data_IF_023910856257
#
_entry.id   IF_023910856257
#
_cell.length_a   1.000
_cell.length_b   1.000
_cell.length_c   1.000
_cell.angle_alpha   90.00
_cell.angle_beta   90.00
_cell.angle_gamma   90.00
#
_symmetry.space_group_name_H-M   'P 1'
#
loop_
_entity.id
_entity.type
_entity.pdbx_description
1 polymer ?
#
# COMPACT_ATOMS: atom_id res chain seq x y z
N UNK A 1 -20.26 -8.28 18.82
CA UNK A 1 -20.77 -8.80 20.77
C UNK A 1 -20.56 -10.33 20.89
N UNK A 2 -20.62 -11.25 19.84
CA UNK A 2 -20.41 -12.69 19.72
C UNK A 2 -19.52 -13.08 20.97
N UNK A 3 -18.53 -12.52 20.44
CA UNK A 3 -16.62 -13.42 21.01
C UNK A 3 -16.70 -13.06 22.23
N UNK A 4 -16.97 -11.91 22.85
CA UNK A 4 -17.26 -11.59 24.27
C UNK A 4 -18.72 -12.02 24.72
N UNK A 5 -19.74 -12.34 24.52
CA UNK A 5 -20.82 -13.20 25.18
C UNK A 5 -20.25 -14.64 24.93
N UNK A 6 -19.73 -15.54 23.83
CA UNK A 6 -18.91 -16.69 24.41
C UNK A 6 -17.72 -16.57 25.12
N UNK A 7 -16.85 -15.96 25.43
CA UNK A 7 -15.96 -15.63 26.34
C UNK A 7 -15.93 -15.45 27.80
N UNK A 8 -17.61 -14.59 27.92
CA UNK A 8 -18.06 -14.46 29.23
C UNK A 8 -20.12 -14.29 29.66
N UNK A 9 -20.12 -15.17 29.07
CA UNK A 9 -21.64 -15.33 28.86
C UNK A 9 -22.38 -14.97 30.34
N UNK A 10 -22.02 -14.23 31.29
CA UNK A 10 -22.52 -14.07 32.56
C UNK A 10 -22.97 -12.40 32.37
N UNK A 11 -21.75 -11.80 31.41
CA UNK A 11 -21.98 -10.25 31.23
C UNK A 11 -23.06 -9.69 30.07
N UNK A 12 -23.08 -10.81 29.43
CA UNK A 12 -24.21 -9.90 28.40
C UNK A 12 -24.11 -8.59 27.55
N UNK A 13 -23.02 -8.74 26.92
CA UNK A 13 -22.59 -7.23 26.08
C UNK A 13 -23.55 -7.27 24.89
N UNK A 14 -24.05 -5.86 24.32
CA UNK A 14 -24.41 -5.42 23.72
C UNK A 14 -23.75 -3.98 23.38
N UNK A 15 -24.13 -3.06 22.32
CA UNK A 15 -23.74 -2.00 21.77
C UNK A 15 -23.88 -1.15 22.75
N UNK A 16 -25.00 -1.37 23.50
CA UNK A 16 -26.04 -0.22 24.54
C UNK A 16 -25.21 -0.09 25.73
N UNK A 17 -24.35 -1.12 26.23
CA UNK A 17 -23.52 -1.10 27.76
C UNK A 17 -22.11 -1.30 27.24
N UNK A 18 -21.70 -1.65 25.85
CA UNK A 18 -20.16 -1.98 25.67
C UNK A 18 -19.53 -0.63 24.52
N UNK A 19 -18.37 0.03 24.67
CA UNK A 19 -17.83 1.09 24.09
C UNK A 19 -17.14 0.49 23.24
N UNK A 20 -17.29 0.53 21.60
CA UNK A 20 -16.67 0.40 20.75
C UNK A 20 -15.98 1.04 20.12
N UNK A 21 -14.55 1.21 20.03
CA UNK A 21 -13.91 1.64 19.12
C UNK A 21 -12.44 0.60 18.42
N UNK A 22 -12.60 1.23 16.99
CA UNK A 22 -12.19 0.62 15.88
C UNK A 22 -11.07 0.89 15.44
N UNK A 23 -10.10 0.68 15.42
CA UNK A 23 -8.55 -0.01 15.46
C UNK A 23 -8.00 -0.38 14.29
N UNK A 24 -6.87 0.55 13.89
CA UNK A 24 -6.69 -0.31 12.25
C UNK A 24 -5.40 0.44 11.54
N UNK A 25 -4.27 -0.40 10.89
CA UNK A 25 -2.93 0.24 10.78
C UNK A 25 -3.01 -0.12 8.84
N UNK A 26 -2.76 0.84 7.42
CA UNK A 26 -2.72 1.01 6.77
C UNK A 26 -3.94 0.34 5.64
N UNK A 27 -4.09 -0.62 5.13
CA UNK A 27 -5.24 -1.53 4.89
C UNK A 27 -6.63 -1.87 6.16
N UNK A 28 -6.21 -1.98 7.63
CA UNK A 28 -6.75 -2.11 8.11
C UNK A 28 -7.27 -0.43 8.88
N UNK A 29 -6.69 -0.11 8.32
CA UNK A 29 -6.99 1.64 8.95
C UNK A 29 -7.86 1.92 7.71
N UNK A 30 -7.66 1.88 6.16
CA UNK A 30 -8.88 2.09 5.63
C UNK A 30 -10.35 1.61 5.80
N UNK A 31 -10.38 0.28 6.17
CA UNK A 31 -11.03 -1.13 6.65
C UNK A 31 -12.05 -0.16 7.69
N UNK A 32 -11.22 0.41 9.11
CA UNK A 32 -12.11 1.07 9.90
C UNK A 32 -12.67 2.66 9.44
N UNK A 33 -12.36 2.77 8.57
CA UNK A 33 -12.90 4.63 7.88
C UNK A 33 -14.08 3.71 7.27
N UNK A 34 -13.99 2.59 6.60
CA UNK A 34 -15.12 2.07 5.86
C UNK A 34 -16.10 1.43 6.84
N UNK A 35 -15.77 1.18 8.10
CA UNK A 35 -17.10 0.55 9.06
C UNK A 35 -17.03 1.80 9.53
N UNK A 36 -16.82 3.09 9.47
CA UNK A 36 -17.21 4.12 10.06
C UNK A 36 -18.38 4.81 9.18
N UNK A 37 -17.91 4.91 8.03
CA UNK A 37 -19.35 5.28 6.83
C UNK A 37 -20.47 4.03 6.78
N UNK A 38 -20.31 2.94 6.82
CA UNK A 38 -21.16 1.85 6.93
C UNK A 38 -22.50 1.67 8.28
N UNK A 39 -21.51 2.96 9.43
CA UNK A 39 -22.10 2.79 10.70
C UNK A 39 -24.09 3.42 10.90
N UNK A 40 -24.27 2.93 10.45
CA UNK A 40 -25.97 3.44 9.88
C UNK A 40 -26.69 3.27 11.47
N UNK A 41 -26.80 2.03 12.24
CA UNK A 41 -26.82 1.73 13.38
C UNK A 41 -26.35 2.68 14.58
N UNK A 42 -24.92 3.07 14.74
CA UNK A 42 -24.71 4.07 16.01
C UNK A 42 -23.48 3.07 16.70
N UNK A 43 -22.70 1.68 16.63
CA UNK A 43 -22.52 0.79 17.21
C UNK A 43 -21.12 1.24 16.80
N UNK A 44 -20.57 1.85 16.53
CA UNK A 44 -18.99 2.54 16.69
C UNK A 44 -19.38 3.77 17.56
N UNK A 45 -18.24 4.09 18.70
CA UNK A 45 -18.02 4.71 19.59
C UNK A 45 -16.70 6.14 19.27
N UNK A 46 -15.58 5.52 18.56
CA UNK A 46 -14.68 6.56 17.78
C UNK A 46 -14.07 5.14 16.55
N UNK A 47 -13.33 5.86 16.23
CA UNK A 47 -12.06 5.47 15.43
C UNK A 47 -10.55 6.04 15.28
N UNK A 48 -9.98 4.83 15.04
CA UNK A 48 -8.40 5.93 14.81
C UNK A 48 -7.73 4.48 14.04
N UNK A 49 -7.69 5.70 12.73
CA UNK A 49 -7.29 5.10 11.10
C UNK A 49 -6.05 5.53 11.46
N UNK A 50 -4.90 4.27 11.38
CA UNK A 50 -3.13 4.65 11.19
C UNK A 50 -2.60 3.97 9.66
N UNK A 51 -2.14 5.11 9.08
CA UNK A 51 -1.71 5.01 7.90
C UNK A 51 -2.52 4.84 6.83
N UNK A 52 -3.63 5.16 6.58
CA UNK A 52 -5.09 4.88 6.36
C UNK A 52 -5.17 4.73 4.97
N UNK A 53 -4.94 3.17 4.18
CA UNK A 53 -4.61 3.26 2.38
C UNK A 53 -6.71 3.24 2.58
N UNK A 54 -6.96 4.52 2.28
CA UNK A 54 -7.84 4.95 1.68
C UNK A 54 -8.36 5.88 0.25
N UNK A 55 -9.44 6.04 -0.26
CA UNK A 55 -9.37 7.11 -1.55
C UNK A 55 -10.84 7.40 -1.51
N UNK A 56 -11.09 8.25 -1.79
CA UNK A 56 -12.48 9.03 -2.67
C UNK A 56 -12.67 9.35 -3.60
N UNK A 57 -13.71 9.38 -4.25
CA UNK A 57 -14.31 9.68 -5.37
C UNK A 57 -13.46 11.20 -5.98
N UNK A 58 -12.85 10.59 -7.15
CA UNK A 58 -11.97 11.76 -7.87
C UNK A 58 -10.37 11.82 -7.29
N UNK A 59 -9.99 11.08 -6.49
CA UNK A 59 -8.57 10.45 -6.05
C UNK A 59 -8.33 9.42 -6.53
N UNK A 60 -6.65 9.30 -6.95
CA UNK A 60 -6.01 8.22 -7.75
C UNK A 60 -6.06 6.97 -6.25
N UNK A 61 -6.19 5.82 -7.27
CA UNK A 61 -6.03 4.62 -6.22
C UNK A 61 -5.10 4.09 -5.45
N UNK A 62 -4.61 3.32 -4.73
CA UNK A 62 -3.38 2.64 -4.68
C UNK A 62 -3.09 1.86 -5.83
N UNK A 63 -4.19 1.26 -6.26
CA UNK A 63 -3.16 0.75 -7.36
C UNK A 63 -2.46 1.20 -8.60
N UNK A 64 -3.15 2.34 -8.91
CA UNK A 64 -3.05 3.34 -9.74
C UNK A 64 -1.30 3.84 -9.28
N UNK A 65 -1.41 4.40 -8.33
CA UNK A 65 -0.71 4.53 -7.99
C UNK A 65 1.13 3.86 -7.73
N UNK A 66 0.61 2.84 -7.07
CA UNK A 66 1.55 1.43 -7.04
C UNK A 66 1.86 0.77 -8.29
N UNK A 67 1.45 0.95 -9.74
CA UNK A 67 1.63 0.46 -10.42
C UNK A 67 2.38 1.21 -11.18
N UNK A 68 2.11 3.04 -11.44
CA UNK A 68 3.38 3.87 -11.97
C UNK A 68 3.94 3.57 -11.18
N UNK A 69 4.61 3.57 -9.88
CA UNK A 69 5.87 3.94 -9.11
C UNK A 69 6.31 2.38 -9.68
N UNK A 70 6.13 1.25 -9.61
CA UNK A 70 6.57 0.19 -10.45
C UNK A 70 7.38 0.29 -11.45
N UNK A 71 6.93 0.91 -12.25
CA UNK A 71 7.48 1.07 -13.67
C UNK A 71 8.28 2.67 -13.71
N UNK A 72 8.32 3.54 -13.20
CA UNK A 72 8.54 4.84 -13.37
C UNK A 72 9.69 4.87 -12.01
N UNK A 73 9.57 4.71 -10.53
CA UNK A 73 10.33 5.03 -9.85
C UNK A 73 11.60 4.22 -9.69
N UNK A 74 11.90 3.04 -10.10
CA UNK A 74 13.16 2.48 -10.08
C UNK A 74 14.36 3.79 -11.14
N UNK A 75 13.60 3.94 -12.27
CA UNK A 75 14.43 4.82 -13.35
C UNK A 75 14.49 6.38 -12.50
N UNK A 76 12.93 7.02 -11.68
CA UNK A 76 13.33 8.10 -11.27
C UNK A 76 14.45 8.46 -9.90
N UNK A 77 14.72 7.49 -9.12
CA UNK A 77 15.54 7.32 -8.17
C UNK A 77 16.89 7.73 -8.69
N UNK A 78 17.17 7.36 -9.80
CA UNK A 78 18.87 8.06 -10.10
C UNK A 78 18.89 9.08 -10.32
N UNK A 79 17.73 10.10 -10.50
CA UNK A 79 17.83 11.75 -9.84
C UNK A 79 18.10 12.09 -8.62
N UNK A 80 17.56 11.72 -8.19
CA UNK A 80 17.71 11.77 -6.64
C UNK A 80 19.83 11.07 -5.88
N UNK A 81 19.34 12.32 -5.43
CA UNK A 81 20.79 12.12 -4.11
C UNK A 81 20.21 11.87 -2.48
N UNK A 82 21.24 11.29 -1.91
CA UNK A 82 20.87 10.94 -0.12
C UNK A 82 19.72 9.79 -0.04
N UNK A 83 19.00 9.12 -0.70
CA UNK A 83 18.32 8.18 -0.80
C UNK A 83 18.69 7.27 0.93
N UNK A 84 17.19 7.19 1.22
CA UNK A 84 17.60 5.89 2.49
C UNK A 84 18.18 4.29 1.68
N UNK A 85 19.30 3.99 2.51
CA UNK A 85 19.48 2.79 2.20
C UNK A 85 19.45 1.33 2.57
N UNK A 86 19.05 0.02 2.21
CA UNK A 86 18.83 -1.27 2.30
C UNK A 86 20.12 -1.73 2.01
N UNK A 87 19.72 -3.02 2.56
CA UNK A 87 20.66 -4.35 1.87
C UNK A 87 20.65 -4.46 0.74
N UNK A 88 19.09 -3.83 0.05
CA UNK A 88 19.17 -4.37 -1.50
C UNK A 88 19.65 -3.50 -2.24
N UNK A 89 20.08 -1.66 -2.10
CA UNK A 89 20.26 -0.55 -2.66
C UNK A 89 20.91 -0.80 -3.60
N UNK A 90 22.48 -1.64 -3.36
CA UNK A 90 22.94 -1.47 -4.79
C UNK A 90 22.57 -2.02 -5.52
N UNK A 91 22.09 -3.18 -5.62
CA UNK A 91 21.18 -4.30 -6.29
C UNK A 91 20.07 -3.05 -7.49
N UNK A 92 19.30 -3.08 -6.62
CA UNK A 92 17.89 -1.70 -7.28
C UNK A 92 18.89 -0.73 -7.89
N UNK A 93 19.81 0.16 -7.27
CA UNK A 93 20.43 0.82 -8.22
C UNK A 93 20.76 0.51 -9.81
N UNK A 94 21.73 -1.16 -9.68
CA UNK A 94 22.64 -1.55 -10.49
C UNK A 94 21.20 -1.93 -11.79
N UNK A 95 20.09 -2.03 -11.47
CA UNK A 95 19.07 -2.45 -12.06
C UNK A 95 18.43 -1.19 -13.28
N UNK A 96 18.45 0.31 -12.17
CA UNK A 96 17.89 1.13 -12.53
C UNK A 96 17.83 1.74 -14.18
N UNK A 97 19.53 1.68 -14.45
CA UNK A 97 19.20 2.16 -15.98
C UNK A 97 18.95 1.18 -17.18
N UNK A 98 18.27 -0.11 -16.87
CA UNK A 98 17.95 -1.33 -17.50
C UNK A 98 16.24 -1.15 -17.42
N UNK A 99 15.72 -0.25 -16.54
CA UNK A 99 14.24 0.22 -16.44
C UNK A 99 14.35 1.65 -17.35
N UNK A 100 15.19 2.24 -16.93
CA UNK A 100 15.49 3.91 -18.01
C UNK A 100 14.83 3.43 -19.55
N UNK A 101 16.28 2.42 -20.05
CA UNK A 101 16.05 2.01 -21.39
C UNK A 101 14.85 1.61 -21.61
N UNK A 102 14.32 0.48 -21.14
CA UNK A 102 13.35 -0.21 -21.42
C UNK A 102 11.67 0.82 -21.25
N UNK A 103 11.74 1.57 -20.25
CA UNK A 103 10.75 2.61 -20.23
C UNK A 103 10.74 3.31 -21.54
N UNK A 104 12.33 3.95 -22.20
CA UNK A 104 12.81 4.52 -23.21
C UNK A 104 12.22 4.00 -24.82
N UNK A 105 12.51 2.68 -24.64
CA UNK A 105 11.86 1.93 -25.91
C UNK A 105 10.73 1.49 -26.18
N UNK A 106 9.59 1.33 -24.73
CA UNK A 106 8.49 1.40 -24.72
C UNK A 106 7.65 2.69 -25.11
N UNK A 107 8.38 3.76 -25.86
CA UNK A 107 8.12 5.52 -25.84
C UNK A 107 7.41 5.96 -24.63
N UNK A 108 7.78 5.71 -23.28
CA UNK A 108 7.11 5.93 -22.01
C UNK A 108 8.01 6.96 -21.39
N UNK A 109 9.13 7.21 -21.88
CA UNK A 109 10.26 8.03 -21.50
C UNK A 109 11.02 8.68 -22.96
N UNK A 110 11.65 9.59 -22.82
CA UNK A 110 12.35 10.18 -23.90
C UNK A 110 13.42 9.13 -24.43
N UNK A 111 13.62 9.16 -26.01
CA UNK A 111 14.88 8.84 -26.22
C UNK A 111 16.24 9.36 -25.39
N UNK A 112 17.46 9.03 -25.22
CA UNK A 112 18.71 9.86 -24.68
C UNK A 112 19.47 9.14 -23.47
N UNK A 113 20.57 9.29 -22.76
CA UNK A 113 21.04 9.15 -21.93
C UNK A 113 20.34 8.46 -20.44
N UNK A 114 20.67 7.71 -19.86
CA UNK A 114 20.60 6.89 -18.29
C UNK A 114 19.96 8.57 -17.82
N UNK A 115 20.45 9.51 -17.44
CA UNK A 115 20.09 10.85 -16.65
C UNK A 115 19.10 11.55 -16.82
N UNK A 116 19.14 11.79 -18.80
CA UNK A 116 18.11 12.74 -19.33
C UNK A 116 16.23 11.44 -18.68
N UNK A 117 16.81 10.20 -19.16
CA UNK A 117 15.73 9.49 -18.83
C UNK A 117 15.27 9.54 -17.08
N UNK A 118 15.99 9.37 -16.25
CA UNK A 118 16.14 9.50 -14.92
C UNK A 118 15.09 10.62 -14.26
N UNK A 119 15.61 11.88 -15.30
CA UNK A 119 15.19 12.88 -14.57
C UNK A 119 13.62 13.05 -15.18
N UNK A 120 13.34 12.65 -16.61
CA UNK A 120 12.11 12.48 -16.91
C UNK A 120 11.17 11.43 -15.98
N UNK A 121 11.88 10.65 -15.90
CA UNK A 121 11.02 9.57 -14.92
C UNK A 121 10.44 10.34 -13.26
N UNK A 122 11.33 11.29 -12.77
CA UNK A 122 11.35 11.97 -11.99
C UNK A 122 10.20 13.06 -12.00
N UNK A 123 10.53 13.67 -12.79
CA UNK A 123 9.95 14.74 -13.49
C UNK A 123 7.70 14.38 -13.54
N UNK A 124 7.81 12.72 -14.19
CA UNK A 124 6.80 12.26 -14.68
C UNK A 124 5.51 12.02 -12.90
N UNK A 125 6.83 11.84 -12.44
CA UNK A 125 6.26 11.48 -10.52
C UNK A 125 5.98 12.30 -10.29
N UNK A 126 6.49 13.92 -10.14
CA UNK A 126 6.51 14.73 -9.59
C UNK A 126 4.85 15.18 -10.20
N UNK A 127 4.42 15.43 -11.56
CA UNK A 127 3.99 15.77 -12.07
C UNK A 127 2.34 15.19 -11.70
N UNK A 128 2.51 13.88 -11.43
CA UNK A 128 1.56 12.71 -11.03
C UNK A 128 0.96 13.10 -9.88
N UNK A 129 1.94 14.30 -8.92
CA UNK A 129 1.46 14.51 -7.43
C UNK A 129 2.50 13.77 -6.35
N UNK A 130 3.34 12.99 -6.77
CA UNK A 130 4.19 12.48 -5.59
C UNK A 130 5.05 13.33 -5.04
N UNK A 131 5.29 13.59 -3.76
CA UNK A 131 6.14 14.88 -2.96
C UNK A 131 7.45 13.85 -2.97
N UNK A 132 8.26 14.90 -2.78
CA UNK A 132 9.66 14.75 -2.81
C UNK A 132 9.86 13.67 -1.79
N UNK A 133 9.23 13.58 -0.30
CA UNK A 133 9.30 13.01 0.95
C UNK A 133 8.48 11.27 0.59
N UNK A 134 7.85 11.40 -0.22
CA UNK A 134 7.07 10.21 -0.70
C UNK A 134 8.08 9.65 -1.60
N UNK A 135 8.61 10.17 -2.48
CA UNK A 135 9.76 9.63 -3.47
C UNK A 135 11.42 8.92 -2.93
N UNK A 136 11.54 9.98 -1.95
CA UNK A 136 12.84 9.08 -1.10
C UNK A 136 12.56 7.79 0.04
N UNK A 137 11.41 8.14 0.61
CA UNK A 137 10.94 6.70 1.26
C UNK A 137 10.79 5.55 0.76
N UNK A 138 10.19 5.97 -0.62
CA UNK A 138 9.61 4.73 -1.90
C UNK A 138 10.97 4.19 -2.29
N UNK A 139 12.37 4.58 -1.84
CA UNK A 139 13.31 3.85 -2.55
C UNK A 139 13.35 2.32 -1.45
N UNK A 140 12.76 2.37 -0.48
CA UNK A 140 12.70 0.81 0.23
C UNK A 140 11.74 -0.38 -0.89
N UNK A 141 10.10 0.53 -1.27
CA UNK A 141 9.54 -0.17 -1.72
C UNK A 141 10.25 -0.25 -3.69
N UNK A 142 10.93 -0.06 -3.57
CA UNK A 142 11.95 -0.18 -5.11
C UNK A 142 12.94 -1.38 -4.43
N UNK A 143 13.76 -1.05 -3.44
CA UNK A 143 14.82 -2.36 -3.30
C UNK A 143 14.14 -3.97 -2.74
N UNK A 144 12.98 -3.54 -2.38
CA UNK A 144 12.14 -5.00 -1.47
C UNK A 144 11.22 -5.22 -2.96
N UNK A 145 10.66 -4.43 -4.07
CA UNK A 145 10.00 -5.01 -5.05
C UNK A 145 8.48 -5.37 -5.06
N UNK A 146 8.41 -4.09 -3.40
CA UNK A 146 7.13 -4.25 -2.67
C UNK A 146 5.80 -3.62 -3.68
N UNK A 147 6.15 -2.86 -4.75
CA UNK A 147 5.31 -2.19 -5.63
C UNK A 147 4.77 -3.07 -6.34
N UNK A 148 5.78 -4.05 -7.35
CA UNK A 148 4.77 -5.21 -7.83
C UNK A 148 4.22 -6.40 -7.19
N UNK A 149 4.72 -6.41 -6.27
CA UNK A 149 4.10 -7.64 -4.93
C UNK A 149 2.71 -7.13 -4.97
N UNK A 150 2.63 -5.61 -4.30
CA UNK A 150 1.03 -5.14 -4.21
C UNK A 150 0.42 -4.92 -5.43
N UNK A 151 0.95 -4.65 -6.37
CA UNK A 151 0.14 -4.58 -7.86
C UNK A 151 -0.33 -6.38 -8.48
N UNK A 152 0.32 -7.00 -8.45
CA UNK A 152 -0.07 -8.59 -8.42
C UNK A 152 -1.42 -8.96 -7.52
N UNK A 153 -1.00 -8.83 -6.21
CA UNK A 153 -2.29 -9.13 -4.86
C UNK A 153 -3.13 -8.17 -5.19
N UNK A 154 -3.46 -6.63 -5.66
CA UNK A 154 -4.15 -5.97 -5.46
C UNK A 154 -5.15 -6.09 -6.77
N UNK A 155 -4.74 -6.31 -8.16
CA UNK A 155 -5.00 -6.89 -9.38
C UNK A 155 -5.53 -7.74 -8.82
N UNK A 156 -5.64 -8.93 -8.39
CA UNK A 156 -6.22 -9.98 -7.92
C UNK A 156 -7.55 -9.79 -6.89
N UNK A 157 -7.29 -9.12 -5.70
CA UNK A 157 -8.68 -8.93 -5.17
C UNK A 157 -9.43 -7.61 -5.35
N UNK A 158 -9.03 -6.58 -6.11
CA UNK A 158 -9.97 -5.71 -6.69
C UNK A 158 -10.85 -6.51 -8.14
N UNK A 159 -10.51 -7.21 -8.55
CA UNK A 159 -10.52 -7.82 -9.33
C UNK A 159 -11.32 -9.27 -9.64
N UNK A 160 -11.23 -9.51 -7.70
CA UNK A 160 -11.98 -10.83 -7.26
C UNK A 160 -11.35 -12.38 -8.30
N UNK A 161 -10.28 -12.09 -8.65
CA UNK A 161 -9.56 -13.52 -9.07
C UNK A 161 -9.72 -14.71 -8.00
N UNK A 162 -9.69 -16.04 -8.24
CA UNK A 162 -9.68 -16.95 -8.16
C UNK A 162 -8.37 -17.16 -7.48
N UNK A 163 -8.02 -17.98 -6.61
CA UNK A 163 -6.74 -18.82 -6.02
C UNK A 163 -5.99 -19.12 -7.52
N UNK A 164 -4.74 -19.14 -8.03
CA UNK A 164 -4.63 -19.95 -9.32
C UNK A 164 -5.17 -19.10 -10.34
N UNK A 165 -5.75 -17.68 -10.36
CA UNK A 165 -6.51 -17.26 -11.59
C UNK A 165 -5.79 -15.83 -11.37
N UNK A 166 -4.94 -15.38 -11.05
CA UNK A 166 -3.97 -14.11 -10.77
C UNK A 166 -4.02 -13.31 -12.41
N UNK A 167 -4.26 -12.27 -12.75
CA UNK A 167 -4.59 -11.67 -14.50
C UNK A 167 -2.93 -11.71 -14.65
N UNK A 168 -2.28 -11.60 -15.99
CA UNK A 168 -1.05 -11.06 -16.56
C UNK A 168 -0.17 -12.40 -16.14
N UNK A 169 -0.69 -13.30 -15.95
CA UNK A 169 0.43 -14.82 -15.84
C UNK A 169 1.37 -14.31 -14.73
N UNK A 170 0.58 -14.03 -13.51
CA UNK A 170 1.22 -14.11 -12.15
C UNK A 170 0.96 -15.08 -11.18
N UNK A 171 1.19 -15.23 -10.21
CA UNK A 171 0.84 -16.31 -9.50
C UNK A 171 1.47 -16.05 -8.24
N UNK A 172 1.31 -17.18 -7.05
CA UNK A 172 1.74 -17.12 -5.89
C UNK A 172 1.89 -18.79 -5.89
N UNK A 173 3.43 -19.38 -5.13
CA UNK A 173 3.88 -20.16 -5.05
C UNK A 173 5.37 -20.46 -3.97
N UNK A 174 4.97 -21.69 -2.86
CA UNK A 174 6.25 -21.88 -2.55
C UNK A 174 7.43 -22.27 -3.40
N UNK A 175 8.44 -20.96 -3.20
CA UNK A 175 9.54 -21.32 -4.13
C UNK A 175 10.90 -21.64 -3.43
N UNK A 176 11.91 -22.37 -4.34
CA UNK A 176 12.79 -22.53 -4.44
C UNK A 176 14.07 -20.99 -3.70
N UNK A 177 15.28 -21.01 -4.00
CA UNK A 177 15.94 -20.52 -3.84
C UNK A 177 16.52 -19.27 -5.21
N UNK A 178 16.22 -20.42 -6.20
CA UNK A 178 16.33 -19.90 -7.51
C UNK A 178 15.13 -19.58 -8.10
N UNK A 179 14.42 -19.03 -7.51
CA UNK A 179 12.88 -18.84 -7.86
C UNK A 179 11.76 -19.62 -8.40
N UNK A 180 12.28 -21.47 -9.04
CA UNK A 180 11.59 -21.87 -8.96
C UNK A 180 10.42 -22.16 -7.94
N UNK A 181 9.38 -22.98 -8.69
CA UNK A 181 8.27 -22.90 -8.24
C UNK A 181 8.34 -24.73 -7.46
N UNK A 182 7.27 -24.93 -6.14
CA UNK A 182 7.57 -26.05 -5.61
C UNK A 182 6.85 -26.33 -4.52
N UNK A 183 6.42 -27.22 -4.12
CA UNK A 183 5.74 -28.14 -2.90
C UNK A 183 6.15 -27.05 -1.70
N UNK A 184 4.86 -26.75 -0.74
CA UNK A 184 4.74 -26.17 0.27
C UNK A 184 5.11 -27.15 0.96
N UNK A 185 6.26 -26.95 2.12
CA UNK A 185 6.46 -27.67 2.90
C UNK A 185 5.37 -27.27 4.64
N UNK A 186 5.03 -28.49 5.56
CA UNK A 186 4.09 -28.48 6.12
C UNK A 186 3.89 -27.10 7.63
N UNK A 187 5.38 -26.93 7.43
CA UNK A 187 5.94 -26.17 8.45
C UNK A 187 5.25 -24.89 7.98
N UNK A 188 5.71 -24.20 6.61
CA UNK A 188 5.40 -23.03 5.64
C UNK A 188 4.09 -22.98 5.93
N UNK A 189 2.98 -23.75 5.50
CA UNK A 189 1.72 -23.95 5.29
C UNK A 189 1.37 -23.50 6.85
N UNK A 190 1.75 -23.73 8.30
CA UNK A 190 1.23 -23.78 9.55
C UNK A 190 1.27 -22.35 9.82
N UNK A 191 2.77 -21.70 9.07
CA UNK A 191 2.94 -19.96 10.15
C UNK A 191 2.35 -18.73 8.45
N UNK A 192 2.00 -19.64 7.61
CA UNK A 192 1.25 -18.72 6.98
C UNK A 192 0.13 -17.46 7.28
N UNK A 193 -1.39 -18.21 8.13
CA UNK A 193 -1.66 -17.34 9.05
C UNK A 193 -1.88 -16.55 9.96
N UNK A 194 -0.51 -16.86 10.67
CA UNK A 194 0.15 -16.09 11.87
C UNK A 194 1.28 -14.95 11.61
N UNK A 195 2.09 -15.40 10.64
CA UNK A 195 3.20 -14.89 9.97
C UNK A 195 3.46 -14.61 8.62
N UNK A 196 1.96 -14.40 8.26
CA UNK A 196 2.16 -14.18 6.56
C UNK A 196 1.35 -12.59 6.63
N UNK A 197 1.95 -11.62 5.79
CA UNK A 197 1.72 -10.38 5.64
C UNK A 197 0.26 -10.38 4.54
N UNK A 198 0.45 -11.54 3.73
CA UNK A 198 -0.16 -11.29 2.57
C UNK A 198 0.23 -10.55 1.82
N UNK A 199 1.28 -9.86 1.65
CA UNK A 199 2.77 -9.95 0.58
C UNK A 199 3.49 -10.57 0.34
N UNK A 200 3.79 -11.82 -0.98
CA UNK A 200 4.98 -11.94 -0.87
C UNK A 200 5.98 -10.86 -1.47
N UNK A 201 7.50 -11.21 -1.15
CA UNK A 201 7.96 -13.07 -0.60
C UNK A 201 7.48 -12.91 0.98
N UNK A 202 7.30 -14.36 1.62
CA UNK A 202 6.63 -14.75 3.01
C UNK A 202 6.81 -15.80 2.81
N UNK A 203 7.62 -16.75 4.35
CA UNK A 203 6.68 -17.72 4.54
C UNK A 203 6.71 -18.81 3.58
N UNK A 204 8.09 -18.91 2.71
CA UNK A 204 8.45 -19.84 2.01
C UNK A 204 7.40 -19.61 -0.22
N UNK A 205 6.21 -18.69 0.67
CA UNK A 205 5.81 -18.10 -0.26
C UNK A 205 6.43 -16.59 -1.65
N UNK A 206 6.14 -16.60 -2.94
CA UNK A 206 7.14 -15.91 -3.70
C UNK A 206 5.86 -15.40 -4.85
N UNK A 207 6.56 -14.68 -5.43
CA UNK A 207 5.68 -14.42 -6.59
C UNK A 207 6.58 -15.09 -7.75
N UNK A 208 5.23 -15.56 -8.77
CA UNK A 208 5.44 -16.10 -10.38
C UNK A 208 4.73 -15.65 -10.69
N UNK A 209 6.22 -15.04 -12.52
CA UNK A 209 5.61 -14.12 -13.13
C UNK A 209 6.23 -15.03 -14.58
N UNK A 210 5.10 -15.30 -15.27
CA UNK A 210 5.51 -16.44 -16.50
C UNK A 210 5.64 -15.42 -17.74
N UNK A 211 5.71 -13.61 -17.26
CA UNK A 211 6.57 -12.78 -18.63
C UNK A 211 8.02 -12.71 -18.39
N UNK A 212 8.77 -12.69 -17.08
CA UNK A 212 10.38 -12.77 -16.86
C UNK A 212 10.65 -12.96 -18.34
N UNK A 213 11.69 -11.97 -18.73
CA UNK A 213 12.68 -11.06 -19.51
C UNK A 213 13.76 -10.84 -19.61
N UNK A 214 13.82 -10.91 -19.87
CA UNK A 214 16.09 -9.82 -19.94
C UNK A 214 16.07 -8.84 -21.27
N UNK A 215 16.39 -8.12 -21.33
CA UNK A 215 17.53 -7.49 -20.09
C UNK A 215 16.66 -7.07 -18.69
N UNK A 216 14.88 -6.34 -19.04
CA UNK A 216 14.55 -5.75 -17.83
C UNK A 216 13.23 -6.98 -17.76
N UNK A 217 13.82 -7.85 -16.65
CA UNK A 217 12.58 -8.88 -16.06
C UNK A 217 11.30 -8.64 -15.93
N UNK A 218 11.20 -8.29 -15.27
CA UNK A 218 9.45 -7.93 -14.63
C UNK A 218 9.07 -6.76 -15.66
N UNK A 219 9.54 -5.93 -16.36
CA UNK A 219 9.01 -4.78 -17.41
C UNK A 219 7.78 -5.46 -17.88
N UNK A 220 7.78 -6.71 -18.72
CA UNK A 220 6.50 -6.75 -19.61
C UNK A 220 5.30 -7.12 -18.55
N UNK A 221 5.49 -7.64 -17.84
CA UNK A 221 4.37 -8.09 -16.44
C UNK A 221 4.07 -6.66 -15.91
N UNK A 222 5.02 -6.00 -15.46
CA UNK A 222 4.77 -4.99 -14.75
C UNK A 222 3.85 -3.34 -16.49
N UNK A 223 4.06 -3.69 -17.39
CA UNK A 223 3.18 -3.09 -18.15
C UNK A 223 1.76 -4.05 -18.54
N UNK A 224 2.07 -5.16 -18.11
CA UNK A 224 0.37 -5.66 -18.15
C UNK A 224 -0.46 -5.56 -16.75
N UNK A 225 0.32 -5.16 -15.86
CA UNK A 225 -0.61 -4.93 -14.79
C UNK A 225 -1.16 -3.51 -14.65
N UNK A 226 -0.10 -2.34 -15.29
CA UNK A 226 -0.57 -0.82 -15.45
C UNK A 226 -1.76 -0.82 -16.73
N UNK A 227 -1.69 -1.94 -17.44
CA UNK A 227 -2.57 -1.74 -18.64
C UNK A 227 -4.51 -2.11 -17.81
N UNK A 228 -4.07 -3.15 -16.90
CA UNK A 228 -5.49 -3.47 -15.97
C UNK A 228 -6.04 -2.44 -15.10
N UNK A 229 -4.93 -0.93 -14.96
CA UNK A 229 -5.42 0.42 -14.79
C UNK A 229 -5.73 1.32 -15.91
N UNK A 230 -5.06 1.60 -16.78
CA UNK A 230 -4.65 2.29 -18.04
C UNK A 230 -5.91 2.14 -19.31
N UNK A 231 -5.77 0.70 -19.17
CA UNK A 231 -6.54 -0.13 -20.60
C UNK A 231 -7.84 -0.04 -21.10
N UNK A 232 -8.53 -0.42 -21.73
CA UNK A 232 -9.63 -0.92 -21.67
C UNK A 232 -10.49 -2.21 -21.67
N UNK A 233 -9.54 -3.14 -21.73
CA UNK A 233 -9.52 -4.68 -21.46
C UNK A 233 -10.99 -5.06 -20.46
N UNK A 234 -11.61 -6.21 -21.11
CA UNK A 234 -12.46 -6.85 -19.70
C UNK A 234 -11.68 -7.18 -18.27
N UNK A 235 -10.90 -7.78 -17.89
CA UNK A 235 -10.41 -7.49 -17.09
C UNK A 235 -9.76 -6.23 -16.54
N UNK A 236 -9.30 -4.61 -17.20
CA UNK A 236 -9.08 -3.59 -16.75
C UNK A 236 -10.29 -3.03 -16.21
N UNK A 237 -11.25 -3.18 -16.87
CA UNK A 237 -12.76 -2.82 -16.16
C UNK A 237 -13.23 -3.44 -14.97
N UNK A 238 -13.05 -4.68 -14.82
CA UNK A 238 -12.99 -5.70 -13.34
C UNK A 238 -12.73 -4.88 -12.35
N UNK A 239 -10.84 -5.03 -12.83
CA UNK A 239 -9.93 -4.21 -11.58
C UNK A 239 -10.74 -2.49 -11.50
N UNK A 240 -10.93 -1.97 -12.49
CA UNK A 240 -11.58 -0.85 -11.89
C UNK A 240 -12.27 -0.26 -11.38
N UNK A 241 -13.76 -1.29 -11.39
CA UNK A 241 -14.97 -1.75 -10.92
C UNK A 241 -15.00 -2.24 -9.24
N UNK A 242 -13.79 -3.04 -9.15
CA UNK A 242 -13.47 -2.92 -7.96
C UNK A 242 -13.09 -2.29 -6.81
N UNK A 243 -11.90 -1.39 -7.61
CA UNK A 243 -11.12 -0.23 -6.92
C UNK A 243 -12.43 0.74 -6.63
N UNK A 244 -12.76 1.15 -7.76
CA UNK A 244 -14.63 2.09 -7.69
C UNK A 244 -15.19 1.47 -6.33
N UNK A 245 -15.77 0.28 -6.01
CA UNK A 245 -16.23 -0.28 -5.58
C UNK A 245 -15.97 0.09 -3.64
N UNK A 246 -14.66 0.03 -3.57
CA UNK A 246 -13.67 0.52 -2.26
C UNK A 246 -13.81 1.80 -1.94
N UNK A 247 -14.01 2.73 -2.68
CA UNK A 247 -13.99 4.21 -2.52
C UNK A 247 -14.97 4.60 -1.16
N UNK A 248 -14.03 5.41 -0.11
CA UNK A 248 -14.80 5.75 1.02
C UNK A 248 -15.69 6.99 0.79
N UNK A 249 -16.89 6.48 1.80
CA UNK A 249 -18.01 7.95 1.92
C UNK A 249 -17.63 8.48 3.35
N UNK A 250 -18.25 9.32 3.95
CA UNK A 250 -18.47 10.35 5.48
C UNK A 250 -18.74 8.90 6.30
N UNK A 251 -18.40 8.96 7.55
CA UNK A 251 -18.94 8.87 8.96
C UNK A 251 -19.95 9.97 8.80
N UNK A 252 -20.96 9.17 10.10
CA UNK A 252 -21.49 9.50 11.08
C UNK A 252 -21.45 11.19 11.38
N UNK A 253 -21.88 11.83 11.30
CA UNK A 253 -21.11 13.21 11.97
C UNK A 253 -20.84 13.26 13.33
N UNK A 254 -21.59 12.77 14.36
CA UNK A 254 -21.11 12.84 16.30
C UNK A 254 -19.90 11.38 15.74
N UNK A 255 -19.52 10.65 15.42
CA UNK A 255 -18.81 10.09 15.46
C UNK A 255 -17.07 10.82 15.25
N UNK A 256 -16.35 10.32 16.91
CA UNK A 256 -15.19 11.01 16.61
C UNK A 256 -14.52 10.15 15.73
N UNK A 257 -13.54 10.66 14.82
CA UNK A 257 -12.46 9.60 14.32
C UNK A 257 -11.03 10.57 14.25
N UNK A 258 -10.15 9.60 14.37
CA UNK A 258 -8.55 10.25 14.14
C UNK A 258 -7.86 10.12 13.41
N UNK A 259 -7.26 10.49 12.60
CA UNK A 259 -6.51 9.84 11.57
C UNK A 259 -5.12 10.67 11.46
N UNK A 260 -4.01 9.27 11.77
CA UNK A 260 -2.70 9.30 12.03
C UNK A 260 -1.54 8.83 10.85
N UNK A 261 -1.29 9.56 10.11
CA UNK A 261 0.05 9.15 9.08
C UNK A 261 0.52 9.91 9.13
N UNK A 262 2.21 9.39 8.66
CA UNK A 262 3.29 9.93 8.14
C UNK A 262 3.34 10.65 7.24
N UNK A 263 3.99 11.80 7.26
CA UNK A 263 4.18 12.92 5.97
C UNK A 263 5.39 12.21 5.25
N UNK A 264 6.11 11.30 5.67
CA UNK A 264 7.48 10.43 4.16
C UNK A 264 6.72 9.41 4.02
N UNK A 265 5.41 9.12 4.27
CA UNK A 265 5.00 7.93 3.53
C UNK A 265 5.15 7.77 2.31
N UNK A 266 6.46 6.36 1.70
CA UNK A 266 6.35 6.38 0.73
C UNK A 266 5.85 5.14 -0.05
N UNK A 267 4.75 4.17 0.27
CA UNK A 267 4.16 3.61 0.23
C UNK A 267 2.35 3.54 -0.30
N UNK A 268 2.18 4.53 0.81
CA UNK A 268 0.51 4.84 0.72
C UNK A 268 0.26 6.58 0.78
N UNK A 269 1.15 7.21 0.13
CA UNK A 269 1.43 8.54 0.37
C UNK A 269 0.39 9.77 0.78
N UNK A 270 0.36 10.20 2.08
CA UNK A 270 -0.55 10.71 2.52
C UNK A 270 -1.32 11.76 1.48
N UNK A 271 -0.40 12.58 0.45
CA UNK A 271 -1.34 13.34 -0.48
C UNK A 271 -2.48 12.78 -1.45
N UNK A 272 -2.30 11.35 -1.70
CA UNK A 272 -3.63 10.91 -2.59
C UNK A 272 -4.45 10.29 -1.64
N UNK A 273 -4.14 9.62 -0.21
CA UNK A 273 -5.01 8.91 0.22
C UNK A 273 -6.01 9.76 1.93
N UNK A 274 -4.88 9.81 2.98
CA UNK A 274 -5.90 10.47 4.12
C UNK A 274 -5.54 12.30 4.33
N UNK A 275 -4.82 13.00 3.45
CA UNK A 275 -5.29 14.11 3.24
C UNK A 275 -6.30 14.61 2.63
N UNK A 276 -6.55 14.45 1.18
CA UNK A 276 -7.80 14.28 0.75
C UNK A 276 -9.05 13.75 1.12
N UNK A 277 -8.89 12.32 1.98
CA UNK A 277 -10.43 12.16 2.72
C UNK A 277 -10.58 12.86 3.93
N UNK A 278 -9.59 13.48 4.54
CA UNK A 278 -10.10 14.30 6.09
C UNK A 278 -10.17 15.62 5.83
N UNK A 279 -10.04 16.19 4.34
CA UNK A 279 -10.36 17.37 4.19
C UNK A 279 -11.66 17.22 3.83
N UNK A 280 -11.90 16.36 2.77
CA UNK A 280 -13.63 16.09 2.68
C UNK A 280 -14.77 15.88 3.69
N UNK A 281 -14.04 14.80 4.72
CA UNK A 281 -14.90 14.86 5.68
C UNK A 281 -15.11 16.00 6.72
N UNK A 282 -13.82 16.84 7.31
CA UNK A 282 -13.84 17.98 7.54
C UNK A 282 -14.83 19.54 7.00
N UNK A 283 -14.74 19.18 5.46
CA UNK A 283 -15.82 20.09 5.20
C UNK A 283 -17.23 20.03 4.92
N UNK A 284 -17.59 18.75 5.60
CA UNK A 284 -18.69 18.01 5.57
C UNK A 284 -19.21 17.83 6.95
N UNK A 285 -18.01 19.02 7.68
CA UNK A 285 -19.04 19.51 9.44
C UNK A 285 -18.68 18.08 9.65
N UNK A 286 -17.45 16.73 9.78
CA UNK A 286 -17.61 15.71 10.72
C UNK A 286 -16.75 15.48 11.84
N UNK A 287 -16.51 15.50 12.93
CA UNK A 287 -15.35 15.43 13.95
C UNK A 287 -14.26 14.26 13.33
N UNK A 288 -13.64 15.37 12.81
CA UNK A 288 -12.34 14.15 12.06
C UNK A 288 -10.79 15.13 12.64
N UNK A 289 -9.90 14.68 13.61
CA UNK A 289 -9.02 14.71 13.81
C UNK A 289 -7.64 14.27 12.85
N UNK A 290 -6.92 15.34 12.61
CA UNK A 290 -5.66 14.70 11.97
C UNK A 290 -4.21 14.92 12.27
N UNK A 291 -3.87 13.64 12.82
CA UNK A 291 -2.24 14.16 13.12
C UNK A 291 -1.42 13.84 12.08
N UNK A 292 -0.31 14.62 11.18
CA UNK A 292 0.66 14.23 10.83
C UNK A 292 1.82 13.90 11.06
N UNK A 293 2.50 12.81 11.52
CA UNK A 293 3.63 12.36 12.04
C UNK A 293 5.04 13.02 10.96
N UNK A 294 5.64 13.96 10.92
CA UNK A 294 6.78 14.30 10.65
C UNK A 294 7.80 13.37 10.47
N UNK A 295 8.59 12.92 9.59
CA UNK A 295 9.56 11.90 9.36
C UNK A 295 9.12 10.23 9.44
N UNK A 296 7.93 10.28 9.53
CA UNK A 296 7.73 8.90 9.66
C UNK A 296 7.29 8.01 8.41
N UNK A 297 7.34 7.18 7.36
CA UNK A 297 7.08 6.32 6.88
C UNK A 297 6.35 5.22 7.05
N UNK A 298 6.23 3.98 6.23
CA UNK A 298 4.95 3.31 6.60
C UNK A 298 5.33 2.21 7.01
N UNK A 299 6.56 2.14 7.51
CA UNK A 299 6.80 0.86 7.98
C UNK A 299 7.63 0.18 9.12
N UNK A 300 7.29 0.64 10.58
CA UNK A 300 8.00 0.59 11.62
C UNK A 300 9.19 -0.16 11.81
N UNK A 301 8.64 -1.75 11.16
CA UNK A 301 9.61 -3.01 10.97
C UNK A 301 10.80 -2.43 10.20
N UNK A 302 10.73 -1.58 9.07
CA UNK A 302 12.01 -1.57 8.63
C UNK A 302 12.90 0.31 9.19
N UNK A 303 12.55 0.06 10.58
CA UNK A 303 13.77 0.78 11.50
C UNK A 303 14.55 -0.09 12.33
N UNK A 304 14.37 -1.14 12.14
CA UNK A 304 15.03 -2.28 11.97
C UNK A 304 16.60 -2.18 11.83
N UNK A 305 16.88 -1.54 10.40
CA UNK A 305 17.52 -0.98 9.35
C UNK A 305 18.05 0.22 9.93
N UNK A 306 19.81 0.40 10.15
CA UNK A 306 20.26 1.27 10.73
C UNK A 306 20.14 3.35 9.94
N UNK A 307 19.74 3.22 8.49
CA UNK A 307 19.96 4.66 7.68
C UNK A 307 18.83 4.60 7.66
N UNK A 308 17.58 3.78 7.84
CA UNK A 308 15.88 4.30 7.85
C UNK A 308 15.77 4.39 9.40
N UNK A 309 16.45 4.19 10.28
CA UNK A 309 16.49 4.15 12.10
C UNK A 309 17.25 5.68 12.19
N UNK A 310 18.04 6.15 11.45
CA UNK A 310 18.29 7.29 11.73
C UNK A 310 17.38 8.31 10.79
N UNK A 311 16.70 8.42 10.03
CA UNK A 311 16.15 9.17 9.25
C UNK A 311 14.55 9.02 9.95
N UNK A 312 13.69 8.10 10.25
CA UNK A 312 12.53 8.51 10.32
C UNK A 312 11.83 7.90 11.62
N UNK A 313 11.00 8.14 12.47
CA UNK A 313 10.48 7.59 13.50
C UNK A 313 9.42 6.82 13.46
N UNK A 314 8.74 6.01 14.66
CA UNK A 314 8.13 4.70 14.25
C UNK A 314 6.81 5.51 14.80
N UNK A 315 5.60 4.84 14.05
CA UNK A 315 4.30 5.97 14.06
C UNK A 315 3.21 4.89 14.47
N UNK A 316 3.38 3.71 15.42
CA UNK A 316 2.60 3.37 16.18
C UNK A 316 2.40 3.85 17.51
N UNK A 317 3.49 4.70 18.66
CA UNK A 317 3.11 5.71 19.68
C UNK A 317 2.50 6.31 19.26
N UNK A 318 2.20 7.15 18.26
CA UNK A 318 1.00 7.75 17.94
C UNK A 318 -0.12 7.24 17.87
N UNK A 319 -0.61 5.93 17.47
CA UNK A 319 -1.67 5.23 16.86
C UNK A 319 -2.01 5.22 18.40
N UNK A 320 -1.64 4.54 19.76
CA UNK A 320 -1.61 4.25 20.76
C UNK A 320 -2.01 5.31 21.45
N UNK A 321 -1.32 6.55 21.68
CA UNK A 321 -1.62 7.79 21.99
C UNK A 321 -2.97 8.38 21.50
N UNK A 322 -3.72 8.31 20.48
CA UNK A 322 -4.95 8.12 19.90
C UNK A 322 -5.65 7.41 20.72
N UNK A 323 -5.60 6.20 20.62
CA UNK A 323 -6.41 5.32 21.13
C UNK A 323 -6.72 5.49 22.57
N UNK A 324 -5.81 5.68 23.48
CA UNK A 324 -5.72 6.41 24.76
C UNK A 324 -6.93 7.51 25.33
N UNK A 325 -6.44 8.68 24.10
CA UNK A 325 -7.42 9.67 23.96
C UNK A 325 -9.41 9.88 23.86
N UNK A 326 -9.14 8.66 23.02
CA UNK A 326 -10.89 8.78 22.25
C UNK A 326 -11.05 7.24 23.48
N UNK A 327 -10.44 6.76 24.28
CA UNK A 327 -10.98 6.07 25.23
C UNK A 327 -10.66 6.63 26.98
N UNK A 328 -10.39 7.70 26.81
CA UNK A 328 -10.68 8.44 27.97
C UNK A 328 -12.12 9.13 27.93
#
# INVERSE_FOLDING_TARGET
MQALNEAYPQRGFTFANTRVIAVGISNGGGAVLRAAELDGEGWLDAVVAGEPNVSVEGTRSLYDLTTEAALLMPCALLDLDDLPASPLSAQARAMAPVRCASLAAAGMLPAGDAKAQARAAHEALRASGWTSAALRAGALSVDFDLWRAIAVTYASAYGRYGAGEHPCGYGFAAQNPDFSARAAKDSERAAWWSDGSGIPPGTGVGLLDARLAAPDFTFAGLQCLRALWTGTSADAERVRAGVAALRAGLPRADLPVVVIHGSDDGLVPIAFTSQPWVAKAQAAGRDVRYWQVRNAQHFDAFLALPDYRARYVPLLPYVYAALERVAA
#
